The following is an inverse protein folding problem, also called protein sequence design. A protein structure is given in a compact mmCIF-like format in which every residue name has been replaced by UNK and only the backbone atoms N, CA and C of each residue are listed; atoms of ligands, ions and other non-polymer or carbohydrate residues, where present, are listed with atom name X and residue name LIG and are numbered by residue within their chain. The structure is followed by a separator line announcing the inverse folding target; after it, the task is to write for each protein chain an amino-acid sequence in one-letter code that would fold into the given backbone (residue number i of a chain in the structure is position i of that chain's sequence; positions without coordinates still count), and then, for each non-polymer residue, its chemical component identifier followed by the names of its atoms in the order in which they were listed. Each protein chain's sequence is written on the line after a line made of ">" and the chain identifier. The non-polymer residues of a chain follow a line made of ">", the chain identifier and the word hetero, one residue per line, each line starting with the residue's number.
data_IF_755231699300
#
_entry.id   IF_755231699300
#
_cell.length_a   1.000
_cell.length_b   1.000
_cell.length_c   1.000
_cell.angle_alpha   90.00
_cell.angle_beta   90.00
_cell.angle_gamma   90.00
#
_symmetry.space_group_name_H-M   'P 1'
#
loop_
_entity.id
_entity.type
_entity.pdbx_description
1 polymer ?
#
# COMPACT_ATOMS: atom_id res chain seq x y z
N UNK A 1 -30.92 -40.07 -27.13
CA UNK A 1 -29.96 -40.07 -28.03
C UNK A 1 -29.94 -38.36 -28.84
N UNK A 2 -28.75 -38.50 -28.46
CA UNK A 2 -28.10 -37.00 -29.40
C UNK A 2 -28.94 -35.62 -30.57
N UNK A 3 -29.41 -34.92 -29.88
CA UNK A 3 -29.01 -33.49 -30.88
C UNK A 3 -27.81 -32.67 -30.15
N UNK A 4 -27.19 -32.40 -31.59
CA UNK A 4 -25.88 -31.41 -32.17
C UNK A 4 -26.37 -30.23 -31.73
N UNK A 5 -25.49 -30.07 -30.99
CA UNK A 5 -24.84 -28.05 -30.60
C UNK A 5 -23.99 -27.62 -31.24
N UNK A 6 -23.61 -26.77 -31.98
CA UNK A 6 -23.37 -25.69 -33.02
C UNK A 6 -22.08 -25.07 -31.95
N UNK A 7 -21.09 -24.99 -32.15
CA UNK A 7 -19.88 -24.28 -31.12
C UNK A 7 -19.66 -23.35 -32.90
N UNK A 8 -20.00 -22.07 -32.59
CA UNK A 8 -19.52 -20.85 -33.18
C UNK A 8 -18.23 -20.23 -32.50
N UNK A 9 -17.27 -19.71 -33.83
CA UNK A 9 -16.28 -19.53 -33.45
C UNK A 9 -15.82 -17.65 -32.77
N UNK A 10 -16.57 -17.16 -32.37
CA UNK A 10 -16.58 -16.24 -31.63
C UNK A 10 -15.23 -15.80 -30.42
N UNK A 11 -14.85 -16.61 -30.01
CA UNK A 11 -14.37 -16.55 -28.68
C UNK A 11 -13.07 -16.72 -28.17
N UNK A 12 -12.16 -16.80 -29.30
CA UNK A 12 -10.76 -16.85 -29.22
C UNK A 12 -10.32 -15.77 -30.19
N UNK A 13 -10.52 -14.15 -30.33
CA UNK A 13 -10.64 -13.15 -31.07
C UNK A 13 -10.29 -12.18 -30.18
N UNK A 14 -11.02 -12.20 -29.00
CA UNK A 14 -11.43 -11.06 -28.03
C UNK A 14 -10.23 -11.32 -26.60
N UNK A 15 -9.22 -12.17 -26.60
CA UNK A 15 -8.79 -12.07 -25.63
C UNK A 15 -7.26 -11.14 -25.74
N UNK A 16 -6.74 -11.56 -26.84
CA UNK A 16 -5.20 -10.24 -27.65
C UNK A 16 -5.49 -9.01 -27.55
N UNK A 17 -7.06 -8.50 -27.93
CA UNK A 17 -7.02 -7.00 -27.78
C UNK A 17 -7.04 -6.23 -26.09
N UNK A 18 -7.83 -6.74 -25.13
CA UNK A 18 -7.82 -6.61 -24.23
C UNK A 18 -6.96 -5.70 -23.57
N UNK A 19 -5.60 -6.41 -23.52
CA UNK A 19 -4.36 -6.30 -22.82
C UNK A 19 -3.78 -5.01 -22.87
N UNK A 20 -3.78 -4.42 -24.53
CA UNK A 20 -3.04 -2.98 -24.93
C UNK A 20 -3.71 -1.66 -24.62
N UNK A 21 -4.65 -1.85 -23.72
CA UNK A 21 -5.77 -0.28 -23.23
C UNK A 21 -6.32 -0.60 -21.89
N UNK A 22 -5.53 -1.19 -21.26
CA UNK A 22 -5.63 -1.17 -19.63
C UNK A 22 -5.13 -0.21 -19.37
N UNK A 23 -5.89 0.75 -18.51
CA UNK A 23 -6.06 1.87 -17.59
C UNK A 23 -6.35 0.55 -16.56
N UNK A 24 -5.46 0.29 -15.86
CA UNK A 24 -5.09 -0.36 -14.72
C UNK A 24 -5.98 0.33 -13.86
N UNK A 25 -7.14 0.54 -13.70
CA UNK A 25 -7.68 1.27 -12.43
C UNK A 25 -7.71 0.86 -11.37
N UNK A 26 -6.58 0.11 -10.24
CA UNK A 26 -6.35 -0.12 -9.40
C UNK A 26 -7.93 0.17 -8.09
N UNK A 27 -8.74 -0.35 -8.49
CA UNK A 27 -10.05 0.39 -7.73
C UNK A 27 -9.94 -0.59 -6.73
N UNK A 28 -9.28 -0.15 -5.22
CA UNK A 28 -8.83 -1.11 -4.07
C UNK A 28 -10.29 -0.36 -3.24
N UNK A 29 -11.49 -1.12 -3.42
CA UNK A 29 -11.86 -0.53 -2.59
C UNK A 29 -11.88 -1.42 -0.93
N UNK A 30 -10.63 -0.33 -0.88
CA UNK A 30 -11.09 -0.42 1.14
C UNK A 30 -11.99 0.07 1.47
N UNK A 31 -13.01 -0.57 1.99
CA UNK A 31 -13.96 -0.99 2.36
C UNK A 31 -13.66 -0.29 3.54
N UNK A 32 -14.23 1.43 3.74
CA UNK A 32 -13.98 2.00 5.07
C UNK A 32 -14.66 1.64 6.10
N UNK A 33 -14.84 0.33 6.59
CA UNK A 33 -16.18 0.16 7.53
C UNK A 33 -15.23 1.14 8.30
N UNK A 34 -15.98 1.13 10.19
CA UNK A 34 -15.58 2.19 11.47
C UNK A 34 -14.19 2.68 11.99
N UNK A 35 -14.03 3.47 12.18
CA UNK A 35 -12.72 4.02 12.80
C UNK A 35 -11.93 3.26 13.96
N UNK A 36 -11.77 1.63 13.45
CA UNK A 36 -10.60 1.56 14.57
C UNK A 36 -10.00 1.65 14.82
N UNK A 37 -8.62 2.08 15.77
CA UNK A 37 -7.61 3.04 15.90
C UNK A 37 -6.58 1.88 15.19
N UNK A 38 -6.12 1.90 14.32
CA UNK A 38 -5.39 0.88 13.48
C UNK A 38 -4.00 0.71 13.51
N UNK A 39 -3.20 2.32 13.90
CA UNK A 39 -1.75 2.49 13.38
C UNK A 39 -1.12 2.02 14.91
N UNK A 40 -1.81 1.50 16.01
CA UNK A 40 -1.36 0.47 16.99
C UNK A 40 -1.21 -0.62 16.54
N UNK A 41 -1.71 -1.33 15.86
CA UNK A 41 -1.92 -2.60 15.26
C UNK A 41 -0.65 -2.53 13.88
N UNK A 42 -0.42 -1.46 13.49
CA UNK A 42 0.81 -1.36 12.13
C UNK A 42 1.69 -1.19 13.24
N UNK A 43 2.15 -0.12 14.15
CA UNK A 43 3.39 -0.31 14.90
C UNK A 43 3.63 -1.43 15.61
N UNK A 44 2.61 -2.38 16.43
CA UNK A 44 2.80 -3.70 16.70
C UNK A 44 3.38 -4.92 15.19
N UNK A 45 2.98 -4.58 14.40
CA UNK A 45 3.44 -5.78 13.02
C UNK A 45 4.51 -4.84 12.48
N UNK A 46 4.87 -3.49 12.79
CA UNK A 46 6.31 -3.03 12.11
C UNK A 46 7.52 -3.73 13.74
N UNK A 47 7.33 -3.46 14.62
CA UNK A 47 7.92 -3.84 16.07
C UNK A 47 8.24 -5.73 15.75
N UNK A 48 7.48 -6.58 15.10
CA UNK A 48 7.12 -8.03 15.66
C UNK A 48 8.53 -8.21 13.90
N UNK A 49 8.22 -7.34 13.34
CA UNK A 49 9.43 -7.70 11.91
C UNK A 49 10.93 -7.11 12.19
N UNK A 50 11.00 -6.43 13.42
CA UNK A 50 11.96 -5.46 13.66
C UNK A 50 12.74 -4.34 12.79
N UNK A 51 11.65 -3.87 12.14
CA UNK A 51 11.61 -3.05 11.53
C UNK A 51 11.18 -1.22 11.65
N UNK A 52 11.31 -1.34 12.92
CA UNK A 52 11.56 -0.32 13.63
C UNK A 52 13.07 0.16 14.06
N UNK A 53 13.79 1.33 13.68
CA UNK A 53 15.10 1.26 13.86
C UNK A 53 15.28 2.27 14.97
N UNK A 54 14.72 2.96 14.63
CA UNK A 54 14.64 4.96 15.54
C UNK A 54 13.39 5.32 15.64
N UNK A 55 13.08 6.30 16.62
CA UNK A 55 11.70 6.68 16.57
C UNK A 55 11.84 8.03 17.86
N UNK A 56 11.16 9.01 17.34
CA UNK A 56 10.84 10.21 18.13
C UNK A 56 9.34 10.38 18.39
N UNK A 57 8.89 10.32 19.59
CA UNK A 57 9.89 10.05 20.95
C UNK A 57 10.69 8.92 20.76
N UNK A 58 11.89 9.14 21.62
CA UNK A 58 12.37 8.05 21.93
C UNK A 58 11.74 7.02 22.90
N UNK A 59 11.46 5.63 22.52
CA UNK A 59 10.44 5.34 23.77
C UNK A 59 8.85 4.69 23.14
N UNK A 60 8.73 4.85 21.85
CA UNK A 60 7.25 4.92 21.07
C UNK A 60 7.20 2.93 21.37
N UNK A 61 7.62 1.67 21.88
CA UNK A 61 6.78 0.87 22.14
C UNK A 61 7.27 0.50 23.19
N UNK A 62 7.38 1.82 24.79
CA UNK A 62 7.13 1.03 26.30
C UNK A 62 5.67 1.38 26.12
N UNK A 63 4.88 0.64 27.42
CA UNK A 63 3.58 0.71 27.56
C UNK A 63 2.70 0.90 26.53
N UNK A 64 3.16 -0.60 25.52
CA UNK A 64 1.70 -1.15 24.61
C UNK A 64 1.48 -0.08 24.09
N UNK A 65 2.47 0.58 22.77
CA UNK A 65 2.33 1.68 22.33
C UNK A 65 1.25 2.89 22.56
N UNK A 66 0.89 2.91 23.69
CA UNK A 66 0.10 3.72 24.51
C UNK A 66 -0.14 5.48 23.56
N UNK A 67 1.26 5.74 23.47
CA UNK A 67 1.20 7.14 22.65
C UNK A 67 0.79 7.10 21.41
N UNK A 68 0.90 6.02 20.90
CA UNK A 68 0.62 5.73 19.33
C UNK A 68 -1.02 5.54 19.44
N UNK A 69 -1.63 5.09 20.48
CA UNK A 69 -2.88 5.23 20.23
C UNK A 69 -3.88 6.51 20.11
N UNK A 70 -2.84 7.67 20.84
CA UNK A 70 -3.87 9.24 20.36
C UNK A 70 -4.08 9.69 19.07
N UNK A 71 -3.12 9.27 18.68
CA UNK A 71 -2.44 9.70 17.17
C UNK A 71 -2.78 9.24 16.23
N UNK A 72 -3.47 10.50 15.13
CA UNK A 72 -4.31 10.34 13.75
C UNK A 72 -3.45 8.88 13.00
N UNK A 73 -4.73 7.86 12.39
CA UNK A 73 -4.15 6.57 11.64
C UNK A 73 -3.56 7.57 10.41
N UNK A 74 -2.96 8.37 10.51
CA UNK A 74 -2.37 8.42 9.16
C UNK A 74 -0.47 8.12 8.78
N UNK A 75 -0.12 7.88 7.98
CA UNK A 75 1.87 7.56 7.97
C UNK A 75 1.77 8.25 6.55
N UNK A 76 2.90 8.97 6.73
CA UNK A 76 3.51 9.30 5.15
C UNK A 76 5.54 8.82 4.94
N UNK A 77 5.58 9.00 4.28
CA UNK A 77 6.78 9.23 3.65
C UNK A 77 7.15 10.22 2.36
N UNK A 78 8.20 10.12 2.94
CA UNK A 78 8.76 11.45 1.20
C UNK A 78 9.76 10.26 0.65
N UNK A 79 9.78 11.25 -0.80
CA UNK A 79 10.62 10.53 -1.70
C UNK A 79 11.58 11.43 -2.57
N UNK A 80 12.81 11.75 -2.57
CA UNK A 80 12.82 12.97 -3.37
C UNK A 80 13.54 12.38 -4.75
N UNK A 81 13.21 13.06 -5.99
CA UNK A 81 13.43 12.59 -7.08
C UNK A 81 14.74 13.09 -7.69
N UNK A 82 16.03 12.37 -6.95
CA UNK A 82 17.77 13.03 -7.30
C UNK A 82 17.63 11.52 -8.03
N UNK A 83 17.30 11.17 -8.73
CA UNK A 83 17.11 10.25 -9.89
C UNK A 83 15.93 9.35 -10.86
N UNK A 84 16.45 9.07 -11.87
CA UNK A 84 15.52 8.97 -13.05
C UNK A 84 14.33 7.91 -12.47
N UNK A 85 14.55 7.44 -11.58
CA UNK A 85 14.14 6.31 -11.33
C UNK A 85 14.67 5.78 -9.84
N UNK A 86 13.74 5.11 -9.16
CA UNK A 86 13.57 4.61 -7.78
C UNK A 86 14.46 3.02 -7.65
N UNK A 87 15.22 3.05 -7.17
CA UNK A 87 16.23 2.06 -6.56
C UNK A 87 15.91 1.23 -5.30
N UNK A 88 16.26 0.23 -5.71
CA UNK A 88 15.45 -1.39 -4.62
C UNK A 88 15.54 -0.39 -2.81
N UNK A 89 16.56 0.29 -2.74
CA UNK A 89 16.57 0.94 -1.12
C UNK A 89 15.12 1.57 -0.79
N UNK A 90 14.45 1.58 -1.45
CA UNK A 90 13.26 2.79 -1.65
C UNK A 90 12.24 1.60 -1.40
N UNK A 91 12.19 0.44 -1.69
CA UNK A 91 11.17 -0.86 -1.84
C UNK A 91 10.62 -1.02 -0.30
N UNK A 92 11.99 -0.59 0.73
CA UNK A 92 11.73 -1.11 2.03
C UNK A 92 10.54 0.05 2.67
N UNK A 93 10.50 1.10 1.99
CA UNK A 93 9.59 2.14 2.58
C UNK A 93 8.26 2.06 1.51
N UNK A 94 8.22 1.83 0.82
CA UNK A 94 7.00 1.78 -0.17
C UNK A 94 6.23 0.50 0.40
N UNK A 95 6.91 -0.95 0.56
CA UNK A 95 6.40 -1.90 1.19
C UNK A 95 5.84 -1.89 2.25
N UNK A 96 6.24 -0.84 3.35
CA UNK A 96 5.68 -0.53 4.58
C UNK A 96 4.48 0.95 4.39
N UNK A 97 4.27 1.96 3.75
CA UNK A 97 3.10 2.05 3.42
C UNK A 97 2.03 1.61 2.63
N UNK A 98 2.42 0.40 2.45
CA UNK A 98 1.52 -0.93 1.80
C UNK A 98 0.88 -1.29 3.08
N UNK A 99 1.49 -1.64 3.68
CA UNK A 99 1.30 -2.52 5.03
C UNK A 99 0.51 -2.08 5.82
N UNK A 100 0.63 -0.04 5.76
CA UNK A 100 0.27 0.42 7.16
C UNK A 100 -1.21 1.11 6.00
N UNK A 101 -1.45 0.89 4.49
CA UNK A 101 -2.75 0.92 3.96
C UNK A 101 -3.61 -0.34 4.35
N UNK A 102 -3.15 -1.53 4.28
CA UNK A 102 -3.31 -2.93 4.75
C UNK A 102 -4.20 -2.71 6.55
N UNK A 103 -3.02 -2.43 7.22
CA UNK A 103 -3.68 -2.03 8.38
C UNK A 103 -4.27 -0.63 8.48
N UNK A 104 -5.39 -0.29 7.51
CA UNK A 104 -6.26 0.93 7.43
C UNK A 104 -5.83 2.24 8.08
N UNK A 105 -4.70 2.49 8.05
CA UNK A 105 -4.19 3.70 8.25
C UNK A 105 -4.15 4.39 6.37
N UNK A 106 -4.04 5.88 6.53
CA UNK A 106 -3.85 6.69 5.61
C UNK A 106 -3.03 6.63 5.33
N UNK A 107 -1.83 6.20 4.04
CA UNK A 107 -0.89 5.67 3.53
C UNK A 107 -1.11 7.38 2.63
N UNK A 108 0.51 7.75 2.85
CA UNK A 108 0.54 9.24 2.02
C UNK A 108 2.24 9.19 1.19
N UNK A 109 1.99 8.66 -0.03
CA UNK A 109 4.05 9.03 -0.58
C UNK A 109 3.65 10.67 -0.83
N UNK A 110 5.03 11.13 -0.51
CA UNK A 110 4.87 12.72 -0.74
C UNK A 110 6.32 12.84 -1.75
N UNK A 111 6.08 13.04 -3.02
CA UNK A 111 7.50 13.54 -3.97
C UNK A 111 8.12 15.02 -3.90
N UNK A 112 9.11 15.03 -3.13
CA UNK A 112 9.98 16.04 -3.30
C UNK A 112 10.22 16.98 -4.36
N UNK A 113 9.26 17.38 -4.98
CA UNK A 113 9.31 18.43 -6.34
C UNK A 113 9.90 19.63 -5.97
N UNK A 114 10.71 20.30 -5.06
CA UNK A 114 10.91 21.27 -4.57
C UNK A 114 12.51 21.25 -3.43
N UNK A 115 12.50 20.29 -2.74
CA UNK A 115 13.71 19.30 -2.57
C UNK A 115 15.08 18.88 -3.13
N UNK A 116 14.06 18.35 -4.36
CA UNK A 116 15.49 17.64 -5.47
C UNK A 116 15.76 19.37 -5.85
N UNK A 117 17.46 19.13 -5.96
CA UNK A 117 18.10 20.05 -6.43
C UNK A 117 19.72 19.25 -7.04
#
# INVERSE_FOLDING_TARGET
>A
MLRSLKLNSEMTTSFCHLFLIGRFELKRAFTTSAPVKNIKQFCADLAKRNLISTSHPPNLSSDDFKIVSTLPDVIYAGFDPTAESLHIGHLLILTNLFRAALHRCHAIALIGGATAH
#
